data_IF_775039418841
#
_entry.id   IF_775039418841
#
_cell.length_a   1.000
_cell.length_b   1.000
_cell.length_c   1.000
_cell.angle_alpha   90.00
_cell.angle_beta   90.00
_cell.angle_gamma   90.00
#
_symmetry.space_group_name_H-M   'P 1'
#
loop_
_entity.id
_entity.type
_entity.pdbx_description
1 polymer ?
#
# COMPACT_ATOMS: atom_id res chain seq x y z
N UNK A 1 11.76 -1.54 13.56
CA UNK A 1 10.72 -2.00 12.37
C UNK A 1 10.99 -3.05 11.95
N UNK A 2 9.89 -3.95 12.42
CA UNK A 2 10.12 -5.24 11.50
C UNK A 2 9.96 -5.52 10.22
N UNK A 3 10.76 -6.64 9.99
CA UNK A 3 10.48 -7.12 7.78
C UNK A 3 8.77 -7.04 7.67
N UNK A 4 8.00 -7.43 8.40
CA UNK A 4 6.51 -7.35 8.47
C UNK A 4 6.04 -5.43 8.39
N UNK A 5 5.98 -4.74 8.92
CA UNK A 5 5.91 -3.69 9.03
C UNK A 5 6.17 -2.88 8.48
N UNK A 6 7.81 -3.12 7.98
CA UNK A 6 8.33 -2.33 6.37
C UNK A 6 7.99 -2.75 5.26
N UNK A 7 7.64 -3.78 4.90
CA UNK A 7 6.66 -4.40 3.73
C UNK A 7 4.78 -3.65 3.78
N UNK A 8 4.37 -3.49 5.12
CA UNK A 8 3.15 -3.59 5.35
C UNK A 8 2.89 -1.56 4.60
N UNK A 9 3.94 -1.24 5.27
CA UNK A 9 4.27 0.60 5.04
C UNK A 9 4.77 1.06 3.95
N UNK A 10 5.37 -0.08 3.01
CA UNK A 10 6.11 0.27 1.70
C UNK A 10 4.86 -0.30 0.72
N UNK A 11 3.39 -0.98 1.10
CA UNK A 11 2.68 -1.08 0.25
C UNK A 11 1.84 -0.30 0.32
N UNK A 12 1.50 -0.26 1.40
CA UNK A 12 0.66 1.55 1.99
C UNK A 12 0.18 2.64 1.26
N UNK A 13 1.84 2.83 1.41
CA UNK A 13 2.27 3.92 0.31
C UNK A 13 2.11 4.17 -1.14
N UNK A 14 2.51 2.47 -1.51
CA UNK A 14 2.33 1.94 -3.10
C UNK A 14 0.94 2.36 -3.43
N UNK A 15 -0.13 2.17 -2.52
CA UNK A 15 -1.67 1.98 -2.75
C UNK A 15 -1.93 3.47 -2.77
N UNK A 16 -1.44 4.02 -1.78
CA UNK A 16 -1.91 5.59 -1.00
C UNK A 16 -1.38 6.47 -2.40
N UNK A 17 -0.07 6.27 -3.31
CA UNK A 17 0.29 6.82 -4.45
C UNK A 17 -0.75 6.15 -6.00
N UNK A 18 -1.28 5.54 -5.65
CA UNK A 18 -2.48 4.78 -6.68
C UNK A 18 -3.87 5.39 -6.59
N UNK A 19 -3.93 5.41 -5.51
CA UNK A 19 -5.35 6.15 -5.18
C UNK A 19 -5.31 8.01 -5.35
N UNK A 20 -4.27 8.41 -5.08
CA UNK A 20 -4.00 10.07 -5.25
C UNK A 20 -3.89 9.92 -7.09
N UNK A 21 -3.42 9.34 -7.55
CA UNK A 21 -3.29 9.20 -9.05
C UNK A 21 -4.95 8.72 -9.47
N UNK A 22 -5.76 7.58 -9.31
CA UNK A 22 -7.06 7.93 -9.73
C UNK A 22 -7.72 9.23 -9.41
N UNK A 23 -7.75 9.69 -7.38
CA UNK A 23 -8.52 11.06 -7.53
C UNK A 23 -7.59 11.97 -8.38
N UNK A 24 -6.74 12.04 -9.40
CA UNK A 24 -6.37 13.32 -10.19
C UNK A 24 -6.55 12.96 -11.37
N UNK A 25 -7.69 11.75 -12.31
CA UNK A 25 -7.78 11.56 -13.08
C UNK A 25 -7.43 10.48 -14.06
N UNK A 26 -6.17 10.21 -13.49
CA UNK A 26 -5.59 8.67 -14.03
C UNK A 26 -4.76 8.30 -13.21
N UNK A 27 -4.66 6.69 -13.90
CA UNK A 27 -3.55 6.20 -13.07
C UNK A 27 -2.15 5.55 -14.35
N UNK A 28 -1.05 5.40 -14.06
CA UNK A 28 -0.07 4.58 -14.61
C UNK A 28 0.02 3.60 -13.81
N UNK A 29 0.15 2.25 -15.15
CA UNK A 29 -0.25 0.82 -15.12
C UNK A 29 1.14 0.65 -14.39
N UNK A 30 1.71 1.07 -14.49
CA UNK A 30 3.48 0.85 -13.90
C UNK A 30 3.07 1.14 -12.43
N UNK A 31 2.56 1.80 -11.81
CA UNK A 31 2.95 1.98 -10.62
C UNK A 31 1.38 1.47 -10.15
N UNK A 32 0.61 0.75 -10.54
CA UNK A 32 -0.82 0.09 -10.18
C UNK A 32 0.17 -1.32 -9.92
N UNK A 33 1.05 -2.28 -11.00
CA UNK A 33 1.77 -3.09 -10.67
C UNK A 33 2.63 -2.74 -9.55
N UNK A 34 3.53 -1.82 -9.48
CA UNK A 34 4.51 -1.48 -8.36
C UNK A 34 3.37 -1.86 -6.72
N UNK A 35 2.25 -1.25 -6.89
CA UNK A 35 1.56 -1.40 -5.79
C UNK A 35 1.16 -2.72 -5.65
N UNK A 36 0.81 -3.32 -6.35
CA UNK A 36 0.37 -5.28 -6.55
C UNK A 36 1.46 -5.91 -6.18
N UNK A 37 2.73 -5.81 -6.44
CA UNK A 37 3.84 -6.50 -6.41
C UNK A 37 4.35 -6.20 -4.83
N UNK A 38 4.52 -5.04 -4.36
CA UNK A 38 4.51 -4.74 -2.72
C UNK A 38 3.25 -5.47 -2.08
N UNK A 39 2.41 -5.56 -1.98
CA UNK A 39 1.05 -6.31 -1.66
C UNK A 39 1.64 -7.62 -1.51
N UNK A 40 2.18 -8.26 -2.87
CA UNK A 40 2.30 -9.58 -2.92
C UNK A 40 3.41 -10.18 -1.66
N UNK A 41 4.33 -9.47 -1.85
CA UNK A 41 5.45 -9.66 -1.05
C UNK A 41 5.18 -9.29 0.67
N UNK A 42 3.99 -8.34 1.08
CA UNK A 42 4.01 -8.16 2.07
C UNK A 42 2.80 -9.03 2.39
N UNK A 43 2.15 -9.72 1.88
CA UNK A 43 1.35 -11.01 1.88
C UNK A 43 2.33 -12.41 2.42
N UNK A 44 3.24 -12.21 1.42
CA UNK A 44 4.48 -13.39 2.30
C UNK A 44 5.06 -13.17 3.14
N UNK A 45 5.15 -12.15 3.86
CA UNK A 45 5.79 -11.68 5.12
C UNK A 45 4.53 -11.85 5.87
N UNK A 46 3.41 -12.13 6.18
CA UNK A 46 1.72 -12.50 6.98
C UNK A 46 1.32 -11.21 7.42
N UNK A 47 0.97 -10.19 6.01
CA UNK A 47 0.33 -8.52 6.39
C UNK A 47 -0.70 -9.07 5.96
N UNK A 48 -1.63 -8.68 6.37
CA UNK A 48 -3.50 -9.16 6.61
C UNK A 48 -3.69 -7.79 5.85
N UNK A 49 -5.31 -8.10 5.82
CA UNK A 49 -5.81 -6.95 5.01
C UNK A 49 -6.39 -5.88 6.64
N UNK A 50 -6.30 -6.53 7.38
CA UNK A 50 -6.31 -5.72 8.74
C UNK A 50 -4.88 -4.89 9.28
N UNK A 51 -3.92 -5.42 9.10
CA UNK A 51 -2.55 -4.69 9.35
C UNK A 51 -2.27 -3.13 7.79
N UNK A 52 -3.09 -3.73 6.76
CA UNK A 52 -3.26 -2.53 6.01
C UNK A 52 -4.25 -1.30 6.60
N UNK A 53 -5.19 -1.50 6.74
CA UNK A 53 -6.56 -0.92 7.52
C UNK A 53 -6.41 0.14 8.41
N UNK A 54 -5.11 -0.42 9.21
CA UNK A 54 -4.81 0.13 10.54
C UNK A 54 -3.57 1.24 10.08
N UNK A 55 -2.98 0.80 9.14
CA UNK A 55 -1.72 2.24 8.24
C UNK A 55 -2.81 3.60 6.92
N UNK A 56 -3.50 2.63 6.99
CA UNK A 56 -4.39 3.60 5.85
C UNK A 56 -5.30 4.18 6.71
N UNK A 57 -5.82 3.73 7.26
CA UNK A 57 -6.38 4.88 8.58
C UNK A 57 -5.86 5.94 8.98
N UNK A 58 -4.73 5.56 9.31
CA UNK A 58 -3.65 6.87 10.21
C UNK A 58 -3.39 7.45 9.19
N UNK A 59 -3.56 7.35 8.03
CA UNK A 59 -2.62 7.72 6.56
C UNK A 59 -3.97 9.27 5.81
N UNK A 60 -4.97 8.59 5.89
CA UNK A 60 -6.56 9.33 5.39
C UNK A 60 -6.83 10.25 6.35
N UNK A 61 -6.83 9.82 7.74
CA UNK A 61 -7.39 11.24 8.33
C UNK A 61 -6.83 11.79 9.71
N UNK A 62 -5.51 11.45 8.93
CA UNK A 62 -4.64 13.00 9.54
C UNK A 62 -4.04 13.71 9.24
#
# INVERSE_FOLDING_TARGET
MSLKESAADSAAKALDKVFKQLDNGGTKYAEVRAANTAMEVAASLGVTAADYERLLIATVWS
#
